data_IF_273600799761
#
_entry.id   IF_273600799761
#
_cell.length_a   1.000
_cell.length_b   1.000
_cell.length_c   1.000
_cell.angle_alpha   90.00
_cell.angle_beta   90.00
_cell.angle_gamma   90.00
#
_symmetry.space_group_name_H-M   'P 1'
#
loop_
_entity.id
_entity.type
_entity.pdbx_description
1 polymer ?
#
# COMPACT_ATOMS: atom_id res chain seq x y z
N UNK A 1 4.02 0.89 -23.08
CA UNK A 1 2.68 0.46 -22.59
C UNK A 1 1.77 1.40 -23.33
N UNK A 2 0.36 1.15 -23.24
CA UNK A 2 -0.66 1.89 -23.93
C UNK A 2 -2.12 1.79 -23.71
N UNK A 3 -2.76 2.44 -22.88
CA UNK A 3 -4.35 2.42 -22.91
C UNK A 3 -5.05 3.22 -23.83
N UNK A 4 -6.10 2.63 -24.49
CA UNK A 4 -7.40 3.25 -25.07
C UNK A 4 -8.26 3.95 -23.49
N UNK A 5 -8.62 5.33 -23.86
CA UNK A 5 -9.49 5.77 -23.64
C UNK A 5 -10.23 6.84 -24.45
N UNK A 6 -11.50 7.21 -23.36
CA UNK A 6 -12.32 8.06 -24.03
C UNK A 6 -12.15 9.01 -23.83
N UNK A 7 -11.64 10.29 -25.30
CA UNK A 7 -11.13 11.32 -25.15
C UNK A 7 -12.04 12.36 -24.76
N UNK A 8 -13.57 12.13 -24.18
CA UNK A 8 -13.88 13.14 -23.25
C UNK A 8 -15.27 12.40 -22.78
N UNK A 9 -14.99 11.47 -21.59
CA UNK A 9 -15.57 10.87 -21.04
C UNK A 9 -17.06 12.03 -20.41
N UNK A 10 -17.90 11.17 -20.86
CA UNK A 10 -19.74 11.37 -20.92
C UNK A 10 -20.30 12.09 -21.88
N UNK A 11 -19.21 12.17 -22.97
CA UNK A 11 -19.37 13.07 -24.44
C UNK A 11 -18.82 12.24 -25.44
N UNK A 12 -19.67 11.29 -25.65
CA UNK A 12 -18.93 10.25 -26.68
C UNK A 12 -18.40 11.41 -27.98
N UNK A 13 -17.78 10.52 -29.41
CA UNK A 13 -17.12 11.22 -30.22
C UNK A 13 -18.45 11.47 -31.28
N UNK A 14 -19.62 10.59 -31.68
CA UNK A 14 -20.94 11.12 -32.34
C UNK A 14 -21.39 12.00 -31.66
N UNK A 15 -20.80 12.89 -31.23
CA UNK A 15 -21.74 14.09 -30.11
C UNK A 15 -20.84 15.49 -30.83
N UNK A 16 -19.82 15.13 -31.69
CA UNK A 16 -18.64 16.25 -31.64
C UNK A 16 -19.36 16.83 -32.70
N UNK A 17 -19.10 18.48 -33.00
CA UNK A 17 -19.42 19.07 -34.19
C UNK A 17 -17.99 19.57 -35.05
N UNK A 18 -17.93 20.25 -35.69
CA UNK A 18 -17.16 20.92 -36.54
C UNK A 18 -16.12 21.77 -35.80
N UNK A 19 -15.33 22.18 -35.38
CA UNK A 19 -14.71 23.57 -34.76
C UNK A 19 -14.80 23.26 -33.24
N UNK A 20 -15.01 22.27 -32.61
CA UNK A 20 -15.64 22.29 -30.97
C UNK A 20 -14.02 21.98 -30.99
N UNK A 21 -13.99 22.86 -29.28
CA UNK A 21 -12.54 22.40 -28.58
C UNK A 21 -13.22 22.00 -26.95
N UNK A 22 -12.75 20.72 -26.96
CA UNK A 22 -13.12 19.47 -26.08
C UNK A 22 -12.14 18.98 -25.13
N UNK A 23 -12.43 18.94 -23.89
CA UNK A 23 -11.28 19.06 -23.00
C UNK A 23 -11.41 17.71 -22.21
N UNK A 24 -10.61 16.46 -22.31
CA UNK A 24 -10.77 15.47 -21.38
C UNK A 24 -9.69 15.51 -20.32
N UNK A 25 -9.90 14.58 -19.08
CA UNK A 25 -8.77 14.32 -17.99
C UNK A 25 -8.61 12.71 -17.37
N UNK A 26 -7.77 12.33 -17.56
CA UNK A 26 -7.68 10.74 -17.34
C UNK A 26 -6.49 10.50 -16.30
N UNK A 27 -6.49 10.24 -15.29
CA UNK A 27 -5.38 9.40 -14.23
C UNK A 27 -5.00 8.34 -15.54
N UNK A 28 -3.85 7.81 -15.02
CA UNK A 28 -3.42 6.99 -16.40
C UNK A 28 -2.06 6.65 -15.38
N UNK A 29 -2.38 5.46 -14.76
CA UNK A 29 -1.38 4.59 -13.92
C UNK A 29 -0.04 4.20 -14.76
N UNK A 30 0.67 4.24 -14.21
CA UNK A 30 2.02 3.97 -14.72
C UNK A 30 2.49 2.48 -14.33
N UNK A 31 2.91 1.59 -15.48
CA UNK A 31 3.42 0.05 -15.01
C UNK A 31 4.41 0.22 -13.58
N UNK A 32 3.85 -0.79 -12.71
CA UNK A 32 4.98 -0.62 -11.89
C UNK A 32 6.43 -1.02 -12.41
N UNK A 33 6.51 -1.73 -13.59
CA UNK A 33 7.78 -2.28 -14.16
C UNK A 33 8.33 -1.76 -14.75
N UNK A 34 7.77 -0.10 -15.60
CA UNK A 34 8.39 0.39 -16.22
C UNK A 34 9.65 1.09 -15.50
N UNK A 35 10.78 0.88 -16.88
CA UNK A 35 11.93 1.58 -16.06
C UNK A 35 12.34 2.80 -15.75
N UNK A 36 13.15 3.21 -14.94
CA UNK A 36 13.26 4.28 -15.06
C UNK A 36 14.06 5.00 -16.20
N UNK A 37 13.91 6.32 -16.06
CA UNK A 37 14.37 7.19 -16.86
C UNK A 37 13.49 8.20 -18.04
N UNK A 38 13.91 8.30 -19.35
CA UNK A 38 13.44 9.16 -19.88
C UNK A 38 12.40 8.27 -20.63
N UNK A 39 11.16 8.38 -21.03
CA UNK A 39 10.26 7.57 -21.95
C UNK A 39 9.50 9.12 -22.92
N UNK A 40 8.97 8.09 -23.45
CA UNK A 40 8.12 8.97 -24.72
C UNK A 40 6.69 9.30 -24.56
N UNK A 41 5.85 9.90 -24.35
CA UNK A 41 4.38 10.07 -24.20
C UNK A 41 4.23 10.85 -25.35
N UNK A 42 3.09 9.63 -25.89
CA UNK A 42 2.46 9.83 -27.09
C UNK A 42 0.74 9.56 -26.55
N UNK A 43 0.02 10.64 -27.61
CA UNK A 43 -1.41 9.81 -27.84
C UNK A 43 -1.34 10.05 -29.73
N UNK A 44 -2.46 8.91 -29.54
CA UNK A 44 -2.59 8.38 -31.02
C UNK A 44 -4.54 8.53 -31.05
N UNK A 45 -5.16 8.87 -31.86
CA UNK A 45 -6.61 8.39 -32.26
C UNK A 45 -6.66 6.81 -32.55
N UNK A 46 -7.53 6.25 -32.48
CA UNK A 46 -7.42 4.42 -32.61
C UNK A 46 -8.10 4.84 -33.70
N UNK A 47 -8.40 5.36 -34.50
CA UNK A 47 -8.59 5.17 -36.23
C UNK A 47 -7.76 5.07 -36.97
N UNK A 48 -8.14 4.49 -38.41
CA UNK A 48 -6.77 3.81 -39.18
C UNK A 48 -6.56 5.31 -39.75
N UNK A 49 -5.19 5.24 -40.49
CA UNK A 49 -4.09 6.22 -40.86
C UNK A 49 -4.01 7.76 -39.77
N UNK A 50 -4.47 7.40 -38.28
CA UNK A 50 -4.20 8.38 -37.37
C UNK A 50 -2.73 8.82 -36.88
N UNK A 51 -2.57 9.72 -37.06
CA UNK A 51 -1.12 10.27 -36.64
C UNK A 51 -0.43 10.03 -34.99
N UNK A 52 0.65 9.94 -35.02
CA UNK A 52 1.10 10.15 -33.50
C UNK A 52 1.21 11.31 -33.12
N UNK A 53 0.89 11.88 -32.14
CA UNK A 53 1.14 13.26 -31.76
C UNK A 53 1.90 12.89 -30.39
N UNK A 54 3.28 13.03 -30.44
CA UNK A 54 4.18 13.15 -29.12
C UNK A 54 4.12 14.60 -28.49
N UNK A 55 3.55 14.04 -26.81
CA UNK A 55 3.40 15.34 -26.05
C UNK A 55 5.06 15.94 -25.96
N UNK A 56 5.59 15.61 -24.61
CA UNK A 56 6.39 15.63 -24.25
C UNK A 56 7.20 14.39 -23.85
N UNK A 57 8.46 14.45 -23.30
CA UNK A 57 9.73 13.67 -22.67
C UNK A 57 8.74 13.22 -21.15
N UNK A 58 8.55 11.92 -20.71
CA UNK A 58 8.04 11.82 -19.27
C UNK A 58 9.27 11.52 -18.54
N UNK A 59 10.20 11.72 -17.78
CA UNK A 59 11.17 11.08 -17.27
C UNK A 59 10.28 10.70 -15.65
N UNK A 60 10.77 9.38 -15.94
CA UNK A 60 9.83 8.12 -14.78
C UNK A 60 11.23 7.98 -13.62
N UNK A 61 10.99 8.25 -12.51
CA UNK A 61 11.63 7.76 -11.10
C UNK A 61 11.82 6.39 -10.70
N UNK A 62 11.85 5.79 -11.08
CA UNK A 62 11.50 4.23 -10.22
C UNK A 62 12.14 4.18 -8.82
N UNK A 63 11.29 3.77 -7.73
CA UNK A 63 11.53 3.33 -6.68
C UNK A 63 12.81 2.34 -6.00
N UNK A 64 13.59 2.84 -4.80
CA UNK A 64 14.75 1.86 -4.81
C UNK A 64 13.57 0.54 -4.15
N UNK A 65 14.44 -0.49 -4.56
CA UNK A 65 13.54 -1.59 -4.68
C UNK A 65 14.89 -2.79 -3.84
N UNK A 66 14.17 -3.84 -2.50
CA UNK A 66 14.73 -4.36 -2.14
C UNK A 66 14.27 -5.68 -2.50
N UNK A 67 15.19 -7.00 -3.12
CA UNK A 67 15.43 -7.83 -2.98
C UNK A 67 15.25 -9.24 -2.72
N UNK A 68 16.63 -8.98 -1.48
CA UNK A 68 17.20 -10.01 -0.24
C UNK A 68 16.42 -9.36 0.87
N UNK A 69 15.49 -10.31 1.51
CA UNK A 69 14.98 -10.64 2.63
C UNK A 69 15.86 -9.89 3.58
N UNK A 70 15.21 -8.91 4.14
CA UNK A 70 15.34 -8.02 5.10
C UNK A 70 15.61 -9.00 6.82
N UNK A 71 16.49 -9.11 7.24
CA UNK A 71 16.54 -9.51 8.65
C UNK A 71 15.74 -9.26 9.79
N UNK A 72 15.22 -9.57 10.22
CA UNK A 72 13.73 -10.05 10.92
C UNK A 72 13.99 -10.98 12.07
N UNK A 73 13.34 -10.32 13.46
CA UNK A 73 13.23 -11.31 14.79
C UNK A 73 12.32 -12.51 14.45
N UNK A 74 11.16 -11.68 14.18
CA UNK A 74 10.25 -12.53 13.85
C UNK A 74 9.82 -13.06 12.54
N UNK A 75 9.56 -14.01 12.05
CA UNK A 75 9.15 -14.78 10.73
C UNK A 75 8.09 -14.67 10.63
N UNK A 76 7.15 -14.55 9.54
CA UNK A 76 5.56 -14.47 9.56
C UNK A 76 5.85 -15.11 7.84
N UNK A 77 4.76 -15.67 7.88
CA UNK A 77 4.46 -16.17 6.26
C UNK A 77 2.50 -16.04 6.16
N UNK A 78 2.25 -14.74 6.37
CA UNK A 78 0.75 -14.07 6.42
C UNK A 78 0.55 -13.76 5.41
N UNK A 79 -0.31 -14.37 4.21
CA UNK A 79 -0.55 -13.95 2.96
C UNK A 79 -2.27 -13.42 3.08
N UNK A 80 -2.15 -11.80 2.96
CA UNK A 80 -2.98 -10.72 2.88
C UNK A 80 -3.49 -10.39 1.18
N UNK A 81 -4.72 -11.47 0.64
CA UNK A 81 -4.87 -11.79 -0.50
C UNK A 81 -4.00 -13.18 -1.44
N UNK A 82 -4.23 -12.44 -2.30
CA UNK A 82 -3.03 -13.24 -3.41
C UNK A 82 -1.62 -12.58 -4.02
N UNK A 83 -1.74 -11.10 -3.14
CA UNK A 83 -0.51 -10.57 -3.66
C UNK A 83 0.48 -10.57 -3.11
N UNK A 84 0.46 -10.36 -1.73
CA UNK A 84 0.96 -10.00 -0.87
C UNK A 84 1.16 -10.50 0.67
N UNK A 85 2.35 -10.99 0.97
CA UNK A 85 2.96 -11.78 1.99
C UNK A 85 3.44 -11.01 3.00
N UNK A 86 2.66 -10.77 4.08
CA UNK A 86 4.07 -10.75 5.40
C UNK A 86 5.35 -11.83 5.91
N UNK A 87 6.31 -10.87 5.50
CA UNK A 87 7.30 -11.65 5.97
C UNK A 87 8.11 -12.25 7.23
N UNK A 88 7.95 -10.80 7.66
CA UNK A 88 8.42 -10.55 9.34
C UNK A 88 8.05 -9.76 9.90
N UNK A 89 8.08 -9.19 10.69
CA UNK A 89 8.28 -7.98 11.72
C UNK A 89 9.17 -7.75 12.91
N UNK A 90 9.68 -6.72 13.51
CA UNK A 90 10.05 -6.28 14.30
C UNK A 90 9.57 -5.24 15.07
N UNK A 91 9.69 -5.39 16.58
CA UNK A 91 9.37 -3.86 17.24
C UNK A 91 10.19 -3.82 18.46
N UNK A 92 10.26 -2.04 18.43
CA UNK A 92 11.66 -1.69 19.42
C UNK A 92 12.11 -2.30 20.84
N UNK A 93 10.90 -2.76 21.64
CA UNK A 93 10.82 -3.28 23.13
C UNK A 93 9.41 -4.16 23.48
N UNK A 94 9.49 -5.13 23.96
CA UNK A 94 8.47 -6.08 24.35
C UNK A 94 7.64 -5.36 25.59
N UNK A 95 8.24 -4.51 26.36
CA UNK A 95 7.85 -3.66 27.08
C UNK A 95 7.77 -2.19 27.26
N UNK A 96 6.60 -1.55 27.37
CA UNK A 96 6.58 0.01 26.69
C UNK A 96 6.07 0.88 27.93
N UNK A 97 6.32 2.07 28.48
CA UNK A 97 5.56 3.03 29.50
C UNK A 97 4.60 3.67 28.63
N UNK A 98 3.98 4.24 29.73
CA UNK A 98 2.75 4.99 29.13
C UNK A 98 3.18 6.67 28.60
N UNK A 99 3.30 6.94 27.37
CA UNK A 99 3.56 8.07 26.81
C UNK A 99 4.65 7.98 25.58
N UNK A 100 5.34 6.41 25.87
CA UNK A 100 5.75 5.96 24.72
C UNK A 100 5.47 5.67 23.32
N UNK A 101 6.60 6.02 22.54
CA UNK A 101 6.19 5.70 20.58
C UNK A 101 6.97 4.06 20.59
N UNK A 102 5.94 3.07 20.71
CA UNK A 102 6.35 2.08 20.22
C UNK A 102 6.62 2.18 18.53
N UNK A 103 7.76 1.64 18.13
CA UNK A 103 8.14 1.36 16.35
C UNK A 103 8.27 0.02 16.07
N UNK A 104 7.53 -0.36 15.54
CA UNK A 104 7.22 -0.87 14.56
C UNK A 104 7.69 -1.49 13.24
N UNK A 105 8.09 -2.10 12.84
CA UNK A 105 8.81 -2.70 11.31
C UNK A 105 8.09 -3.91 10.99
N UNK A 106 7.47 -3.68 9.79
CA UNK A 106 6.49 -4.89 8.92
C UNK A 106 7.67 -4.82 7.91
N UNK A 107 7.49 -5.91 7.09
CA UNK A 107 8.59 -6.49 5.94
C UNK A 107 6.91 -6.82 5.22
N UNK A 108 6.98 -6.86 4.32
CA UNK A 108 5.68 -7.17 3.09
C UNK A 108 6.57 -7.59 2.08
N UNK A 109 6.25 -8.59 1.66
CA UNK A 109 6.88 -9.84 0.49
C UNK A 109 6.17 -9.38 -0.71
N UNK A 110 6.38 -9.24 -1.78
CA UNK A 110 4.94 -9.25 -2.70
C UNK A 110 5.63 -10.71 -3.71
N UNK A 111 4.03 -11.12 -3.31
CA UNK A 111 4.02 -12.54 -4.83
C UNK A 111 3.93 -12.11 -6.23
N UNK A 112 3.23 -11.46 -6.20
CA UNK A 112 2.61 -10.37 -7.66
C UNK A 112 2.35 -9.11 -7.66
N UNK A 113 2.53 -8.03 -8.85
CA UNK A 113 2.23 -6.77 -8.52
C UNK A 113 0.50 -6.64 -8.55
N UNK A 114 0.21 -6.00 -6.90
CA UNK A 114 -1.03 -5.78 -6.51
C UNK A 114 -1.62 -4.57 -7.63
N UNK A 115 -2.92 -5.22 -7.74
CA UNK A 115 -3.59 -4.21 -8.73
C UNK A 115 -4.75 -3.62 -7.69
N UNK A 116 -4.93 -3.83 -6.48
CA UNK A 116 -5.47 -2.75 -5.02
C UNK A 116 -4.60 -2.07 -4.62
N UNK A 117 -5.42 -0.46 -4.44
CA UNK A 117 -4.52 0.12 -3.48
C UNK A 117 -5.07 0.29 -2.37
N UNK A 118 -4.03 -0.50 -1.21
CA UNK A 118 -4.69 -1.06 0.00
C UNK A 118 -3.52 -0.37 0.86
N UNK A 119 -4.14 0.14 2.35
CA UNK A 119 -3.45 0.84 3.11
C UNK A 119 -3.06 -0.02 3.98
N UNK A 120 -2.19 -0.29 5.23
CA UNK A 120 -2.00 -0.79 6.15
C UNK A 120 -2.73 -0.45 7.30
N UNK A 121 -2.86 -1.15 8.15
CA UNK A 121 -3.44 -0.73 9.49
C UNK A 121 -2.58 -1.50 10.34
N UNK A 122 -2.30 -0.45 11.99
CA UNK A 122 -1.63 -1.62 13.06
C UNK A 122 -2.83 -1.01 14.33
N UNK A 123 -2.74 -2.09 15.27
CA UNK A 123 -4.04 -1.42 15.95
C UNK A 123 -3.23 -2.49 17.35
N UNK A 124 -2.93 -1.37 18.34
CA UNK A 124 -2.56 -1.93 19.84
C UNK A 124 -4.01 -1.91 20.54
N UNK A 125 -4.41 -3.58 21.08
CA UNK A 125 -5.79 -3.61 21.57
C UNK A 125 -5.62 -3.60 23.30
N UNK A 126 -6.25 -3.65 24.20
CA UNK A 126 -6.91 -4.06 25.53
C UNK A 126 -7.25 -5.79 25.19
N UNK A 127 -6.90 -6.32 26.32
CA UNK A 127 -7.05 -7.58 26.47
C UNK A 127 -8.74 -7.99 26.30
N UNK A 128 -9.97 -6.90 26.39
CA UNK A 128 -11.41 -7.04 25.86
C UNK A 128 -11.48 -6.51 24.27
N UNK A 129 -10.60 -5.86 23.79
CA UNK A 129 -10.42 -5.51 22.44
C UNK A 129 -10.81 -3.77 22.25
N UNK A 130 -10.24 -3.64 23.48
CA UNK A 130 -10.44 -1.97 22.83
C UNK A 130 -9.75 -1.32 22.46
N UNK A 131 -9.31 -0.45 21.42
CA UNK A 131 -8.50 -0.06 20.61
C UNK A 131 -7.55 1.14 21.38
N UNK A 132 -6.36 1.16 21.60
CA UNK A 132 -5.73 2.71 22.69
C UNK A 132 -4.70 2.62 21.94
N UNK A 133 -3.88 2.09 20.87
CA UNK A 133 -3.51 3.11 20.07
C UNK A 133 -3.33 2.31 18.30
N UNK A 134 -3.13 3.25 17.80
CA UNK A 134 -3.39 2.82 16.31
C UNK A 134 -2.46 3.35 15.17
N UNK A 135 -1.73 2.88 13.80
CA UNK A 135 -0.93 4.04 13.11
C UNK A 135 -2.00 2.93 11.71
N UNK A 136 -2.30 3.80 10.52
CA UNK A 136 -2.91 3.47 9.71
C UNK A 136 -1.89 4.54 8.70
N UNK A 137 -1.84 3.68 7.34
CA UNK A 137 -1.10 4.45 6.03
C UNK A 137 -0.98 3.71 4.71
N UNK A 138 -0.31 3.96 3.86
CA UNK A 138 0.21 3.17 2.67
C UNK A 138 1.59 3.40 2.96
N UNK A 139 2.01 1.79 3.20
CA UNK A 139 2.95 1.19 3.00
C UNK A 139 4.05 2.17 3.13
N UNK A 140 5.46 2.06 3.64
CA UNK A 140 6.66 3.08 4.09
C UNK A 140 6.51 4.62 3.62
N UNK A 141 5.31 5.07 4.96
CA UNK A 141 5.16 7.22 5.08
C UNK A 141 4.82 6.96 3.70
N UNK A 142 3.93 6.48 3.11
CA UNK A 142 3.13 7.24 2.10
C UNK A 142 3.71 7.01 0.52
N UNK A 143 5.43 6.38 1.25
CA UNK A 143 5.65 6.70 -0.71
C UNK A 143 5.73 5.61 -1.19
N UNK A 144 5.77 4.19 -0.28
CA UNK A 144 5.32 2.78 -1.45
C UNK A 144 4.00 2.32 -1.43
N UNK A 145 2.70 2.90 -2.61
CA UNK A 145 1.63 2.46 -2.66
C UNK A 145 1.50 1.11 -3.56
N UNK A 146 0.84 0.31 -2.97
CA UNK A 146 1.71 -1.15 -3.32
C UNK A 146 1.41 -1.73 -5.06
N UNK A 147 0.21 -0.60 -5.76
CA UNK A 147 -0.19 -0.97 -6.93
C UNK A 147 1.46 -0.67 -7.37
N UNK A 148 2.31 -0.05 -7.26
CA UNK A 148 3.84 0.20 -7.38
C UNK A 148 5.18 -1.26 -7.24
N UNK A 149 4.02 -1.99 -6.65
CA UNK A 149 5.08 -2.98 -5.71
C UNK A 149 5.46 -4.02 -7.34
N UNK A 150 6.66 -4.88 -7.20
CA UNK A 150 6.68 -5.61 -8.50
C UNK A 150 6.63 -7.20 -7.97
N UNK A 151 7.23 -8.48 -8.51
CA UNK A 151 7.07 -9.47 -7.99
C UNK A 151 8.21 -9.47 -7.10
N UNK A 152 8.60 -10.21 -5.78
CA UNK A 152 9.79 -10.69 -4.99
C UNK A 152 10.18 -9.83 -4.51
N UNK A 153 9.82 -8.54 -4.56
CA UNK A 153 10.22 -7.34 -4.08
C UNK A 153 9.75 -7.30 -2.51
N UNK A 154 10.38 -6.84 -1.84
CA UNK A 154 10.51 -6.55 -0.14
C UNK A 154 10.35 -5.26 0.16
N UNK A 155 8.85 -4.72 0.93
CA UNK A 155 9.01 -3.71 1.12
C UNK A 155 8.85 -3.16 2.71
N UNK A 156 10.15 -2.79 3.26
CA UNK A 156 10.17 -2.47 4.90
C UNK A 156 9.14 -0.77 4.73
N UNK A 157 8.03 -1.33 6.20
CA UNK A 157 7.10 -0.44 6.43
C UNK A 157 7.27 0.06 7.70
N UNK A 158 7.25 1.12 8.21
CA UNK A 158 7.46 1.48 9.52
C UNK A 158 6.44 2.33 10.08
N UNK A 159 5.53 1.65 11.51
CA UNK A 159 4.76 2.35 11.78
C UNK A 159 5.03 2.88 13.31
N UNK A 160 4.61 3.99 14.00
CA UNK A 160 5.05 4.51 15.01
C UNK A 160 3.56 4.88 15.55
N UNK A 161 3.65 4.04 16.92
CA UNK A 161 2.34 3.91 17.66
C UNK A 161 2.53 4.60 19.05
N UNK A 162 2.09 5.90 19.56
CA UNK A 162 2.02 6.80 20.18
C UNK A 162 0.93 5.66 21.75
N UNK A 163 1.79 5.13 22.63
CA UNK A 163 0.80 5.28 23.65
C UNK A 163 0.43 6.36 24.54
N UNK A 164 -0.63 6.35 24.80
CA UNK A 164 -1.25 7.71 25.59
C UNK A 164 -0.88 8.11 27.07
N UNK A 165 -0.39 8.64 27.64
CA UNK A 165 0.28 8.67 29.11
C UNK A 165 -1.04 7.89 30.02
N UNK A 166 -2.62 8.34 29.49
CA UNK A 166 -3.68 7.65 30.09
C UNK A 166 -4.03 6.20 30.00
N UNK A 167 -2.94 5.59 29.32
CA UNK A 167 -3.25 4.38 29.18
C UNK A 167 -2.93 3.65 30.29
N UNK A 168 -3.78 2.56 30.54
CA UNK A 168 -4.09 1.74 32.05
C UNK A 168 -2.51 0.78 31.54
N UNK A 169 -1.78 0.26 33.06
CA UNK A 169 -0.57 -0.60 32.98
C UNK A 169 -1.27 -1.85 32.78
N UNK A 170 -0.93 -2.56 31.62
CA UNK A 170 -1.27 -4.35 31.74
C UNK A 170 -0.74 -4.42 30.11
N UNK A 171 -1.11 -5.80 29.92
CA UNK A 171 -0.76 -6.61 28.81
C UNK A 171 -2.02 -5.94 27.57
N UNK A 172 -1.66 -5.82 26.46
CA UNK A 172 -2.03 -5.60 25.18
C UNK A 172 -2.04 -6.47 23.96
N UNK A 173 -2.67 -6.52 23.10
CA UNK A 173 -2.33 -7.46 21.98
C UNK A 173 -2.25 -6.18 20.99
N UNK A 174 -0.97 -6.52 19.46
CA UNK A 174 -0.52 -5.81 19.06
C UNK A 174 -1.34 -6.45 17.49
N UNK A 175 -1.92 -5.67 16.34
CA UNK A 175 -2.50 -6.62 14.94
C UNK A 175 -1.79 -5.66 13.91
N UNK A 176 -1.91 -6.06 12.88
CA UNK A 176 -1.98 -5.69 11.48
C UNK A 176 -2.45 -6.17 10.70
N UNK A 177 -3.06 -5.32 9.86
CA UNK A 177 -3.57 -5.81 8.15
C UNK A 177 -4.04 -4.93 7.34
N UNK A 178 -4.55 -5.27 6.09
CA UNK A 178 -4.31 -4.57 5.34
C UNK A 178 -5.50 -4.26 5.05
N UNK A 179 -6.07 -3.00 4.24
CA UNK A 179 -7.55 -2.23 3.63
C UNK A 179 -7.22 -1.92 2.09
N UNK A 180 -8.29 -1.85 1.22
CA UNK A 180 -8.47 -1.29 -0.09
C UNK A 180 -8.68 0.00 0.71
N UNK A 181 -7.95 1.12 0.14
CA UNK A 181 -8.04 2.43 0.74
C UNK A 181 -9.01 3.35 0.15
N UNK A 182 -10.16 2.77 -0.85
CA UNK A 182 -11.15 3.58 -1.50
C UNK A 182 -12.74 2.92 -0.72
N UNK A 183 -12.89 1.98 -0.35
CA UNK A 183 -13.91 0.30 0.15
C UNK A 183 -13.82 0.41 1.85
N UNK A 184 -12.44 0.79 2.31
CA UNK A 184 -12.37 0.31 3.28
C UNK A 184 -12.19 -1.71 3.32
N UNK A 185 -12.71 -1.99 2.70
CA UNK A 185 -12.77 -3.44 2.95
C UNK A 185 -11.42 -4.33 2.85
N UNK A 186 -11.47 -4.45 4.43
CA UNK A 186 -10.17 -5.69 5.25
C UNK A 186 -9.50 -7.26 3.60
N UNK A 187 -8.32 -6.64 3.24
CA UNK A 187 -7.99 -8.08 2.63
C UNK A 187 -8.05 -9.12 3.81
N UNK A 188 -8.68 -10.68 3.11
CA UNK A 188 -8.24 -11.75 4.06
C UNK A 188 -6.86 -12.16 4.55
N UNK A 189 -6.79 -12.78 5.17
CA UNK A 189 -5.37 -13.18 6.32
C UNK A 189 -5.52 -14.43 6.29
N UNK A 190 -4.80 -15.65 5.57
CA UNK A 190 -4.00 -16.72 5.48
C UNK A 190 -3.68 -17.29 6.85
N UNK A 191 -4.60 -17.32 8.05
CA UNK A 191 -3.99 -17.75 9.08
C UNK A 191 -4.91 -18.83 10.02
N UNK A 192 -4.62 -19.96 10.89
CA UNK A 192 -5.12 -20.74 11.73
C UNK A 192 -5.92 -19.38 12.99
N UNK A 193 -5.13 -18.47 13.43
CA UNK A 193 -5.63 -17.69 14.48
C UNK A 193 -6.16 -16.38 13.60
N UNK A 194 -6.73 -16.13 12.64
CA UNK A 194 -7.36 -14.66 12.06
C UNK A 194 -8.16 -14.72 12.70
N UNK A 195 -9.06 -13.60 13.43
CA UNK A 195 -10.15 -13.25 13.60
C UNK A 195 -10.38 -12.10 13.22
N UNK A 196 -11.52 -11.51 12.24
CA UNK A 196 -11.45 -10.41 11.76
C UNK A 196 -10.54 -9.99 10.24
N UNK A 197 -9.80 -10.49 9.92
CA UNK A 197 -9.04 -10.04 8.67
C UNK A 197 -7.40 -9.25 9.06
N UNK A 198 -7.13 -10.00 10.02
CA UNK A 198 -5.62 -8.93 10.42
C UNK A 198 -5.01 -10.25 11.13
N UNK A 199 -3.48 -10.17 11.10
CA UNK A 199 -2.65 -10.96 11.92
C UNK A 199 -2.34 -10.17 13.50
N UNK A 200 -2.12 -11.46 14.02
CA UNK A 200 -1.86 -10.79 15.35
C UNK A 200 -0.28 -11.41 15.23
N UNK A 201 0.35 -10.13 15.69
CA UNK A 201 1.50 -10.13 16.35
C UNK A 201 2.57 -10.33 17.51
N UNK A 202 2.05 -10.14 18.41
CA UNK A 202 2.46 -10.46 19.95
C UNK A 202 1.53 -9.33 20.73
N UNK A 203 1.86 -9.61 22.33
CA UNK A 203 1.43 -8.68 23.58
C UNK A 203 2.95 -7.79 23.49
N UNK A 204 2.37 -6.71 24.20
CA UNK A 204 3.07 -5.74 24.72
C UNK A 204 2.84 -5.52 26.32
N UNK A 205 3.80 -5.69 27.35
CA UNK A 205 3.55 -5.39 28.50
C UNK A 205 3.61 -3.27 28.47
N UNK A 206 2.53 -2.86 28.72
CA UNK A 206 2.73 -1.26 29.26
C UNK A 206 2.70 -1.21 30.62
N UNK A 207 3.82 -0.13 31.20
CA UNK A 207 4.44 0.33 32.37
C UNK A 207 4.31 1.65 32.77
N UNK A 208 3.76 2.00 33.73
CA UNK A 208 3.89 3.80 34.05
C UNK A 208 5.01 4.16 33.18
#
# INVERSE_FOLDING_TARGET
FSRILDPTPGFPTGQWQSGDVLRGQHLVRLPAELPDGEHRWTVRASSEGSHVTYLEKLLVTAPKRIFDQPNVSHTARLAFGKDILLSGYDWSQSEARTGDVLELRLIWRTLATPTEDVSVFVHLESLSGDLVAQHDGVPADWSRPTPGWIPGEYVVDLHYLTISADVLPGVYRLYAGMADRTSGRRLPVTTEQASDDRAFLGQIDVTP
#
